data_IF_475530861025
#
_entry.id   IF_475530861025
#
_cell.length_a   1.000
_cell.length_b   1.000
_cell.length_c   1.000
_cell.angle_alpha   90.00
_cell.angle_beta   90.00
_cell.angle_gamma   90.00
#
_symmetry.space_group_name_H-M   'P 1'
#
loop_
_entity.id
_entity.type
_entity.pdbx_description
1 polymer ?
#
# COMPACT_ATOMS: atom_id res chain seq x y z
N UNK A 1 -36.69 25.15 1.45
CA UNK A 1 -35.73 26.21 0.53
C UNK A 1 -34.33 25.93 1.10
N UNK A 2 -33.45 25.08 0.61
CA UNK A 2 -31.99 24.59 0.88
C UNK A 2 -31.29 26.06 -0.29
N UNK A 3 -30.15 26.39 0.06
CA UNK A 3 -29.47 27.96 -0.17
C UNK A 3 -28.69 27.01 -1.25
N UNK A 4 -29.20 27.27 -2.55
CA UNK A 4 -27.36 27.30 -3.62
C UNK A 4 -26.44 28.20 -3.21
N UNK A 5 -25.60 27.03 -3.11
CA UNK A 5 -23.85 27.79 -2.82
C UNK A 5 -23.30 27.67 -4.64
N UNK A 6 -23.32 28.35 -5.13
CA UNK A 6 -22.55 28.85 -6.63
C UNK A 6 -21.43 28.73 -5.61
N UNK A 7 -20.00 27.80 -6.76
CA UNK A 7 -18.77 27.58 -6.55
C UNK A 7 -18.50 27.24 -8.28
N UNK A 8 -17.68 28.96 -9.32
CA UNK A 8 -17.53 28.19 -10.64
C UNK A 8 -15.90 28.10 -10.37
N UNK A 9 -15.15 26.93 -11.03
CA UNK A 9 -13.72 26.94 -11.39
C UNK A 9 -13.48 26.18 -12.32
N UNK A 10 -12.71 26.78 -13.38
CA UNK A 10 -12.70 26.57 -14.81
C UNK A 10 -11.03 25.73 -15.43
N UNK A 11 -10.88 24.56 -15.09
CA UNK A 11 -9.42 23.75 -15.84
C UNK A 11 -9.80 23.40 -17.47
N UNK A 12 -8.58 23.81 -18.29
CA UNK A 12 -8.30 22.52 -19.51
C UNK A 12 -7.11 22.15 -19.71
N UNK A 13 -7.12 21.45 -20.11
CA UNK A 13 -5.47 19.82 -20.24
C UNK A 13 -5.85 19.97 -21.31
N UNK A 14 -5.12 20.23 -22.52
CA UNK A 14 -4.67 19.76 -23.86
C UNK A 14 -4.47 18.24 -23.77
N UNK A 15 -5.63 17.53 -24.56
CA UNK A 15 -5.47 15.85 -24.60
C UNK A 15 -4.86 16.35 -26.76
N UNK A 16 -3.98 15.80 -27.34
CA UNK A 16 -3.52 16.03 -28.24
C UNK A 16 -3.90 15.29 -29.30
N UNK A 17 -4.10 16.00 -30.42
CA UNK A 17 -4.76 15.19 -31.38
C UNK A 17 -6.05 14.27 -31.76
N UNK A 18 -7.32 15.05 -31.88
CA UNK A 18 -8.36 15.07 -32.97
C UNK A 18 -9.44 16.13 -32.67
N UNK A 19 -9.93 16.98 -33.59
CA UNK A 19 -10.73 17.50 -33.59
C UNK A 19 -11.77 17.59 -32.61
N UNK A 20 -12.19 18.25 -31.06
CA UNK A 20 -13.09 18.98 -31.10
C UNK A 20 -12.16 20.48 -29.99
N UNK A 21 -12.24 21.74 -30.36
CA UNK A 21 -11.47 22.40 -29.45
C UNK A 21 -12.46 23.18 -28.56
N UNK A 22 -12.34 22.62 -27.47
CA UNK A 22 -12.60 23.45 -26.46
C UNK A 22 -11.96 24.97 -25.63
N UNK A 23 -11.99 25.96 -26.02
CA UNK A 23 -11.46 27.27 -25.14
C UNK A 23 -11.65 27.49 -23.76
N UNK A 24 -10.33 27.90 -23.24
CA UNK A 24 -10.44 28.50 -22.42
C UNK A 24 -10.15 29.91 -22.89
N UNK A 25 -11.12 30.76 -21.71
CA UNK A 25 -10.90 32.00 -21.74
C UNK A 25 -10.39 32.20 -20.26
N UNK A 26 -9.08 32.48 -20.01
CA UNK A 26 -8.85 33.17 -18.58
C UNK A 26 -8.51 34.30 -18.62
N UNK A 27 -9.73 34.72 -17.48
CA UNK A 27 -8.75 36.40 -17.05
C UNK A 27 -7.30 36.54 -16.64
N UNK A 28 -6.76 37.03 -17.40
CA UNK A 28 -5.00 36.60 -16.88
C UNK A 28 -5.10 37.83 -16.20
N UNK A 29 -5.46 37.92 -14.89
CA UNK A 29 -4.44 38.28 -13.47
C UNK A 29 -3.09 38.10 -12.97
N UNK A 30 -2.72 38.49 -13.94
CA UNK A 30 -0.92 37.46 -13.72
C UNK A 30 -0.41 38.86 -13.22
N UNK A 31 0.64 38.30 -11.84
CA UNK A 31 1.45 39.38 -11.18
C UNK A 31 2.39 39.93 -12.06
N UNK A 32 3.25 40.79 -11.96
CA UNK A 32 4.67 41.14 -12.40
C UNK A 32 5.64 40.10 -12.84
N UNK A 33 5.40 39.09 -11.98
CA UNK A 33 6.78 37.98 -11.74
C UNK A 33 5.73 37.04 -13.49
N UNK A 34 4.88 37.01 -13.73
CA UNK A 34 3.98 35.78 -14.67
C UNK A 34 3.12 34.76 -13.54
N UNK A 35 2.89 35.14 -12.58
CA UNK A 35 2.34 34.45 -11.53
C UNK A 35 0.73 34.70 -11.72
N UNK A 36 -0.15 33.85 -11.89
CA UNK A 36 -1.69 34.25 -11.95
C UNK A 36 -2.66 33.16 -11.09
N UNK A 37 -3.92 33.59 -10.31
CA UNK A 37 -4.56 32.26 -9.91
C UNK A 37 -5.60 32.31 -11.21
N UNK A 38 -5.77 30.81 -11.47
CA UNK A 38 -6.68 30.56 -12.03
C UNK A 38 -7.75 29.73 -11.50
N UNK A 39 -9.33 30.09 -11.69
CA UNK A 39 -9.58 29.23 -10.89
C UNK A 39 -9.97 27.48 -11.78
N UNK A 40 -10.00 26.33 -11.18
CA UNK A 40 -10.23 24.81 -11.84
C UNK A 40 -11.49 24.46 -10.66
N UNK A 41 -12.61 24.05 -11.16
CA UNK A 41 -13.53 23.33 -11.07
C UNK A 41 -13.72 21.79 -10.97
N UNK A 42 -14.47 21.27 -10.53
CA UNK A 42 -15.08 19.78 -11.00
C UNK A 42 -16.13 19.21 -11.01
N UNK A 43 -16.42 18.97 -11.61
CA UNK A 43 -18.09 18.62 -12.34
C UNK A 43 -18.25 16.95 -12.25
N UNK A 44 -19.28 16.79 -11.04
CA UNK A 44 -19.32 15.41 -10.69
C UNK A 44 -20.85 15.19 -11.82
N UNK A 45 -20.60 14.72 -12.80
CA UNK A 45 -21.98 14.41 -13.80
C UNK A 45 -22.35 12.84 -13.08
N UNK A 46 -23.76 12.69 -12.71
CA UNK A 46 -24.40 11.42 -12.34
C UNK A 46 -24.55 10.53 -13.59
N UNK A 47 -23.96 10.89 -14.87
CA UNK A 47 -24.47 10.05 -16.03
C UNK A 47 -23.87 8.85 -16.39
N UNK A 48 -22.58 8.76 -15.96
CA UNK A 48 -21.66 7.58 -15.93
C UNK A 48 -21.26 6.39 -14.78
N UNK A 49 -21.98 5.90 -14.11
CA UNK A 49 -21.50 4.95 -13.21
C UNK A 49 -20.49 3.87 -13.73
N UNK A 50 -18.98 4.77 -13.30
CA UNK A 50 -18.28 3.67 -13.63
C UNK A 50 -18.07 2.42 -13.05
N UNK A 51 -17.37 1.19 -13.10
CA UNK A 51 -17.63 -0.29 -12.11
C UNK A 51 -17.28 0.10 -11.01
N UNK A 52 -17.87 -0.52 -10.19
CA UNK A 52 -17.41 -1.04 -8.90
C UNK A 52 -16.32 -0.67 -8.50
N UNK A 53 -15.31 -0.02 -7.73
CA UNK A 53 -13.75 0.23 -7.24
C UNK A 53 -14.13 -1.49 -6.38
N UNK A 54 -12.95 -2.10 -6.80
CA UNK A 54 -12.41 -3.67 -6.37
C UNK A 54 -11.91 -3.19 -5.13
N UNK A 55 -12.58 -3.55 -4.36
CA UNK A 55 -12.04 -3.69 -2.99
C UNK A 55 -10.66 -3.89 -2.22
N UNK A 56 -9.88 -4.84 -2.93
CA UNK A 56 -8.57 -5.38 -2.95
C UNK A 56 -7.35 -4.13 -3.54
N UNK A 57 -8.18 -2.89 -3.86
CA UNK A 57 -7.48 -2.00 -4.41
C UNK A 57 -6.74 -1.10 -2.67
N UNK A 58 -7.70 -1.12 -1.91
CA UNK A 58 -7.36 -0.70 -0.20
C UNK A 58 -6.65 -1.70 0.62
N UNK A 59 -5.43 -2.52 -0.13
CA UNK A 59 -4.23 -3.45 0.42
C UNK A 59 -2.67 -2.74 0.70
N UNK A 60 -2.63 -3.10 1.46
CA UNK A 60 -0.80 -3.27 1.58
C UNK A 60 -0.29 -4.05 1.78
N UNK A 61 1.11 -3.95 2.38
CA UNK A 61 2.32 -4.81 2.43
C UNK A 61 2.82 -5.27 4.13
N UNK A 62 3.28 -6.64 4.02
CA UNK A 62 3.41 -6.61 5.80
C UNK A 62 5.21 -7.27 5.16
N UNK A 63 6.46 -6.55 5.42
CA UNK A 63 7.17 -7.55 5.42
C UNK A 63 7.53 -8.01 6.68
N UNK A 64 8.63 -9.45 6.82
CA UNK A 64 8.38 -9.88 7.84
C UNK A 64 9.76 -9.19 8.81
N UNK A 65 10.08 -8.70 7.94
CA UNK A 65 11.79 -7.84 8.69
C UNK A 65 10.72 -6.64 9.66
N UNK A 66 11.79 -6.88 11.02
CA UNK A 66 11.99 -5.28 11.74
C UNK A 66 10.52 -5.21 12.40
N UNK A 67 10.29 -7.10 12.69
CA UNK A 67 8.79 -6.93 13.42
C UNK A 67 7.77 -6.48 12.77
N UNK A 68 7.67 -6.69 11.35
CA UNK A 68 6.98 -6.29 10.45
C UNK A 68 7.01 -4.54 10.58
N UNK A 69 8.13 -3.54 10.42
CA UNK A 69 7.68 -2.48 10.78
C UNK A 69 7.35 -1.85 11.82
N UNK A 70 7.46 -2.44 12.95
CA UNK A 70 7.09 -1.93 14.22
C UNK A 70 5.67 -2.43 14.71
N UNK A 71 5.18 -2.94 14.06
CA UNK A 71 3.90 -3.85 14.52
C UNK A 71 4.22 -4.43 15.73
N UNK A 72 5.38 -5.40 15.79
CA UNK A 72 5.70 -6.35 16.81
C UNK A 72 6.91 -5.38 17.93
N UNK A 73 6.98 -4.76 19.30
CA UNK A 73 7.91 -4.85 19.61
C UNK A 73 9.46 -6.14 20.06
N UNK A 74 10.57 -5.61 20.49
CA UNK A 74 11.72 -6.63 20.60
C UNK A 74 11.34 -7.85 21.39
N UNK A 75 10.44 -7.95 21.91
CA UNK A 75 9.91 -8.96 22.49
C UNK A 75 8.98 -10.09 21.68
N UNK A 76 8.29 -9.45 20.40
CA UNK A 76 7.19 -10.11 19.80
C UNK A 76 5.87 -10.14 19.93
N UNK A 77 5.53 -8.72 20.64
CA UNK A 77 4.47 -8.37 21.20
C UNK A 77 3.56 -7.36 20.82
N UNK A 78 2.62 -6.98 20.66
CA UNK A 78 1.96 -6.33 19.56
C UNK A 78 1.78 -4.76 19.94
N UNK A 79 2.45 -4.05 19.65
CA UNK A 79 2.70 -2.55 19.59
C UNK A 79 1.34 -1.81 19.54
N UNK A 80 0.06 -2.12 20.76
CA UNK A 80 -1.09 -1.50 20.36
C UNK A 80 -1.41 0.00 19.60
N UNK A 81 -0.77 0.56 19.88
CA UNK A 81 -0.47 2.15 19.06
C UNK A 81 -0.86 1.66 17.23
N UNK A 82 0.21 1.10 17.08
CA UNK A 82 0.25 0.72 15.44
C UNK A 82 -0.89 -0.40 15.26
N UNK A 83 -0.92 -1.16 16.22
CA UNK A 83 -2.13 -2.09 15.76
C UNK A 83 -3.59 -1.36 15.99
N UNK A 84 -3.94 -0.41 16.48
CA UNK A 84 -4.87 0.30 16.74
C UNK A 84 -5.30 1.31 15.56
N UNK A 85 -3.94 2.05 14.94
CA UNK A 85 -4.08 2.44 13.70
C UNK A 85 -4.45 1.52 12.36
N UNK A 86 -3.49 -0.09 12.28
CA UNK A 86 -4.19 -0.51 11.09
C UNK A 86 -5.67 -1.24 11.13
N UNK A 87 -5.71 -1.30 12.36
CA UNK A 87 -7.31 -1.27 12.50
C UNK A 87 -7.92 -0.27 12.07
N UNK A 88 -7.91 0.61 12.38
CA UNK A 88 -8.42 2.18 12.04
C UNK A 88 -8.72 2.03 10.50
N UNK A 89 -7.34 1.64 9.89
CA UNK A 89 -7.06 2.19 8.11
C UNK A 89 -8.11 0.91 7.56
N UNK A 90 -8.12 -0.28 8.51
CA UNK A 90 -8.68 -1.41 7.81
C UNK A 90 -8.42 -2.28 6.29
N UNK A 91 -7.57 -2.44 6.10
CA UNK A 91 -6.81 -3.05 4.89
C UNK A 91 -8.04 -4.46 4.50
N UNK A 92 -8.16 -3.95 2.81
CA UNK A 92 -9.30 -5.31 2.39
C UNK A 92 -8.23 -6.56 2.45
N UNK A 93 -6.64 -6.36 1.93
CA UNK A 93 -5.93 -7.06 1.63
C UNK A 93 -4.15 -6.77 2.11
N UNK A 94 -3.63 -7.95 2.72
CA UNK A 94 -2.26 -7.90 3.64
C UNK A 94 -1.48 -8.85 2.46
N UNK A 95 -0.37 -8.45 1.64
CA UNK A 95 0.42 -9.26 1.06
C UNK A 95 1.66 -9.35 2.20
N UNK A 96 2.23 -10.38 1.91
CA UNK A 96 3.37 -11.25 3.31
C UNK A 96 4.46 -11.12 2.45
N UNK A 97 5.69 -11.50 2.82
CA UNK A 97 6.55 -11.84 1.75
C UNK A 97 7.30 -10.45 1.00
N UNK A 98 6.56 -9.35 0.64
CA UNK A 98 6.72 -8.69 0.00
C UNK A 98 7.82 -7.84 0.48
N UNK A 99 8.76 -7.30 -0.66
CA UNK A 99 10.28 -6.71 -1.37
C UNK A 99 11.10 -7.65 -1.41
N UNK A 100 12.88 -6.94 -1.62
CA UNK A 100 13.61 -7.14 -2.09
C UNK A 100 14.40 -7.69 -0.68
N UNK A 101 15.48 -8.81 -1.25
CA UNK A 101 15.11 -10.33 -1.52
C UNK A 101 14.76 -11.17 -0.59
N UNK A 102 13.80 -12.00 -1.33
CA UNK A 102 13.60 -13.24 -0.17
C UNK A 102 14.64 -14.32 -1.03
N UNK A 103 16.15 -13.84 -0.68
CA UNK A 103 17.17 -14.17 -0.43
C UNK A 103 17.88 -15.15 0.90
N UNK A 104 17.34 -16.60 0.82
CA UNK A 104 17.39 -17.40 2.34
C UNK A 104 15.90 -17.46 2.59
N UNK A 105 14.74 -16.55 2.60
CA UNK A 105 13.91 -16.47 3.76
C UNK A 105 12.89 -17.39 3.33
N UNK A 106 12.97 -18.76 3.96
CA UNK A 106 12.28 -19.63 3.82
C UNK A 106 11.15 -19.54 4.93
N UNK A 107 9.76 -19.28 4.27
CA UNK A 107 8.44 -19.07 5.44
C UNK A 107 8.40 -20.10 6.43
N UNK A 108 8.77 -21.45 6.76
CA UNK A 108 8.61 -22.51 7.81
C UNK A 108 9.47 -21.64 8.39
N UNK A 109 10.98 -20.93 8.38
CA UNK A 109 11.85 -20.55 9.32
C UNK A 109 10.64 -19.04 10.13
N UNK A 110 10.09 -18.81 9.91
CA UNK A 110 8.42 -17.73 10.53
C UNK A 110 7.47 -18.64 11.30
N UNK A 111 7.67 -20.13 11.59
CA UNK A 111 7.03 -20.73 12.23
C UNK A 111 7.23 -21.21 13.97
N UNK A 112 6.49 -21.66 14.52
CA UNK A 112 7.08 -22.41 15.62
C UNK A 112 7.53 -21.40 16.37
N UNK A 113 7.75 -21.43 17.62
CA UNK A 113 8.14 -20.95 18.91
C UNK A 113 9.43 -19.51 18.56
N UNK A 114 9.18 -18.32 18.76
CA UNK A 114 10.39 -17.69 18.15
C UNK A 114 11.71 -17.71 18.51
N UNK A 115 12.39 -18.68 19.68
CA UNK A 115 13.31 -18.72 20.40
C UNK A 115 13.83 -19.69 19.82
N UNK A 116 13.56 -20.48 18.48
CA UNK A 116 14.01 -22.01 17.86
C UNK A 116 13.93 -21.05 16.47
N UNK A 117 13.81 -19.90 15.97
CA UNK A 117 13.90 -19.74 14.70
C UNK A 117 14.94 -19.03 14.24
N UNK A 118 15.22 -19.59 13.04
CA UNK A 118 16.60 -18.93 13.10
C UNK A 118 16.87 -17.59 12.76
N UNK A 119 18.37 -16.84 12.81
CA UNK A 119 18.47 -15.69 12.59
C UNK A 119 18.67 -15.67 10.92
N UNK A 120 18.26 -14.62 10.59
CA UNK A 120 18.32 -15.07 8.85
C UNK A 120 18.62 -12.98 8.57
N UNK A 121 19.56 -12.80 7.39
CA UNK A 121 19.86 -11.26 6.70
C UNK A 121 18.78 -10.83 5.71
N UNK A 122 18.31 -9.86 6.10
CA UNK A 122 16.91 -8.84 5.17
C UNK A 122 17.80 -9.03 3.77
N UNK A 123 19.19 -8.25 3.90
CA UNK A 123 19.54 -7.98 2.54
C UNK A 123 21.27 -8.42 2.50
N UNK A 124 21.84 -8.33 1.69
CA UNK A 124 23.54 -8.32 1.81
C UNK A 124 23.85 -7.02 3.00
N UNK A 125 23.45 -6.05 2.38
CA UNK A 125 24.22 -4.92 3.27
C UNK A 125 23.48 -4.50 4.85
N UNK A 126 22.18 -5.94 5.58
CA UNK A 126 21.73 -5.81 6.98
C UNK A 126 22.47 -6.94 7.70
N UNK A 127 22.32 -6.46 8.95
CA UNK A 127 23.02 -7.28 9.76
C UNK A 127 21.69 -8.62 10.18
N UNK A 128 21.88 -9.63 10.19
CA UNK A 128 21.21 -10.79 10.62
C UNK A 128 20.07 -10.24 12.03
N UNK A 129 18.93 -10.42 11.77
CA UNK A 129 18.26 -10.63 12.63
C UNK A 129 17.35 -11.60 13.09
N UNK A 130 16.59 -11.61 14.42
CA UNK A 130 15.16 -12.65 14.68
C UNK A 130 14.32 -12.72 13.76
N UNK A 131 13.84 -13.75 13.58
CA UNK A 131 12.62 -13.40 12.41
C UNK A 131 11.55 -13.30 13.66
N UNK A 132 10.78 -12.51 14.09
CA UNK A 132 9.86 -12.16 14.88
C UNK A 132 8.59 -11.94 14.45
N UNK A 133 7.93 -11.33 13.17
CA UNK A 133 7.17 -11.46 12.41
C UNK A 133 6.88 -12.72 11.28
N UNK A 134 6.53 -13.80 11.47
CA UNK A 134 6.65 -14.58 10.83
C UNK A 134 5.58 -14.76 10.22
N UNK A 135 5.17 -16.08 9.78
CA UNK A 135 3.95 -16.47 8.83
C UNK A 135 2.77 -17.12 10.07
N UNK A 136 3.43 -17.14 10.76
CA UNK A 136 1.94 -17.17 12.36
C UNK A 136 2.03 -16.09 12.47
N UNK A 137 2.69 -15.03 12.62
CA UNK A 137 2.11 -13.63 13.47
C UNK A 137 1.14 -12.91 12.46
N UNK A 138 1.44 -13.09 10.67
CA UNK A 138 0.82 -12.52 9.72
C UNK A 138 -0.38 -12.76 9.51
N UNK A 139 -0.63 -14.29 9.81
CA UNK A 139 -2.29 -15.17 9.57
C UNK A 139 -2.84 -14.34 11.04
N UNK A 140 -2.14 -14.08 11.64
CA UNK A 140 -2.56 -13.41 13.13
C UNK A 140 -3.20 -12.44 13.05
N UNK A 141 -2.25 -11.23 12.12
CA UNK A 141 -2.55 -10.09 11.94
C UNK A 141 -4.04 -10.03 11.23
N UNK A 142 -4.09 -10.62 10.10
CA UNK A 142 -4.85 -10.89 8.59
C UNK A 142 -6.16 -11.11 9.98
N UNK A 143 -6.57 -12.05 10.85
CA UNK A 143 -7.26 -12.33 11.30
C UNK A 143 -8.05 -11.16 12.56
N UNK A 144 -6.64 -10.16 12.70
CA UNK A 144 -7.48 -9.73 13.30
C UNK A 144 -8.33 -8.39 13.17
N UNK A 145 -7.39 -8.17 11.50
CA UNK A 145 -8.12 -6.50 10.66
C UNK A 145 -8.97 -7.54 10.15
N UNK A 146 -9.42 -8.60 9.80
CA UNK A 146 -10.25 -9.53 8.63
C UNK A 146 -9.87 -8.97 7.06
N UNK A 147 -8.56 -8.87 7.49
CA UNK A 147 -7.90 -9.04 6.06
C UNK A 147 -7.56 -9.94 5.23
N UNK A 148 -7.83 -9.80 3.82
CA UNK A 148 -7.39 -11.35 2.89
C UNK A 148 -6.18 -11.73 3.16
N UNK A 149 -5.93 -12.41 3.68
CA UNK A 149 -3.74 -13.01 3.16
C UNK A 149 -3.67 -12.73 1.70
N UNK A 150 -2.84 -12.75 1.18
CA UNK A 150 -1.89 -13.02 0.19
C UNK A 150 -0.47 -13.37 0.19
N UNK A 151 -0.35 -14.30 0.07
CA UNK A 151 1.25 -14.87 0.32
C UNK A 151 1.92 -15.04 -0.82
N UNK A 152 3.28 -14.28 -0.57
CA UNK A 152 4.04 -14.67 -1.81
C UNK A 152 5.41 -15.80 -1.50
N UNK A 153 4.76 -17.03 -2.63
CA UNK A 153 6.08 -18.08 -2.15
C UNK A 153 7.19 -18.01 -3.00
N UNK A 154 8.19 -18.37 -2.39
CA UNK A 154 9.48 -18.75 -3.51
C UNK A 154 9.56 -19.62 -3.97
N UNK A 155 9.14 -19.65 -5.11
CA UNK A 155 9.22 -21.37 -5.74
C UNK A 155 10.36 -21.06 -6.30
N UNK A 156 11.37 -22.16 -5.67
CA UNK A 156 12.68 -23.19 -5.59
C UNK A 156 12.65 -24.06 -6.58
N UNK A 157 12.82 -24.29 -8.06
CA UNK A 157 13.30 -24.93 -8.89
C UNK A 157 14.18 -26.07 -8.52
N UNK A 158 13.65 -27.41 -7.52
CA UNK A 158 14.30 -28.10 -6.90
C UNK A 158 15.96 -28.68 -8.50
N UNK A 159 17.01 -28.37 -8.29
CA UNK A 159 17.98 -28.90 -9.18
C UNK A 159 17.83 -30.44 -8.34
N UNK A 160 17.32 -31.78 -8.62
CA UNK A 160 17.46 -32.88 -8.87
C UNK A 160 18.60 -32.92 -10.00
N UNK A 161 20.02 -33.10 -9.93
CA UNK A 161 21.56 -33.73 -10.65
C UNK A 161 22.46 -32.87 -10.35
N UNK A 162 23.65 -33.68 -9.47
CA UNK A 162 23.84 -35.02 -10.10
C UNK A 162 24.52 -35.53 -8.52
N UNK A 163 24.67 -37.32 -8.40
CA UNK A 163 25.21 -37.70 -7.52
C UNK A 163 26.91 -38.18 -8.82
#
# INVERSE_FOLDING_TARGET
>A
MPGRRDFSLSVVLAATTSRAAFGVSAPANLDSAGYGTFDVGIELSSLKSLHACNPLLAGSNTPWIHGSEGLLDQQGRWREPMLSRAREWSPSILRYMAGEPVIGFDWRHGMGAMAQRPWVRPDLSQPMQPIRFGTGEFLALCAQLQAIPLIQMKSVRSSSHAQ
#
